data_IF_679396080901
#
_entry.id   IF_679396080901
#
_cell.length_a   1.000
_cell.length_b   1.000
_cell.length_c   1.000
_cell.angle_alpha   90.00
_cell.angle_beta   90.00
_cell.angle_gamma   90.00
#
_symmetry.space_group_name_H-M   'P 1'
#
loop_
_entity.id
_entity.type
_entity.pdbx_description
1 polymer ?
#
# COMPACT_ATOMS: atom_id res chain seq x y z
N UNK A 1 32.36 -8.49 4.16
CA UNK A 1 31.64 -9.71 3.43
C UNK A 1 30.44 -9.34 2.86
N UNK A 2 31.07 -9.76 1.63
CA UNK A 2 30.07 -9.46 0.14
C UNK A 2 28.62 -10.58 0.53
N UNK A 3 27.36 -9.91 0.94
CA UNK A 3 26.07 -10.72 1.40
C UNK A 3 25.14 -10.50 -0.16
N UNK A 4 24.55 -11.25 -0.71
CA UNK A 4 23.97 -11.61 -1.33
C UNK A 4 22.18 -12.23 -1.05
N UNK A 5 20.92 -11.83 -1.73
CA UNK A 5 19.94 -12.29 -1.40
C UNK A 5 19.21 -13.00 -2.57
N UNK A 6 19.27 -14.41 -2.30
CA UNK A 6 18.94 -15.27 -3.52
C UNK A 6 17.44 -15.46 -3.54
N UNK A 7 16.20 -15.73 -4.61
CA UNK A 7 14.79 -15.62 -4.87
C UNK A 7 15.03 -17.39 -5.21
N UNK A 8 14.62 -17.97 -4.61
CA UNK A 8 14.53 -19.63 -4.88
C UNK A 8 12.96 -19.87 -4.95
N UNK A 9 12.22 -20.50 -5.29
CA UNK A 9 11.12 -20.99 -5.71
C UNK A 9 10.98 -22.21 -4.89
N UNK A 10 10.29 -22.13 -3.38
CA UNK A 10 10.47 -23.07 -2.72
C UNK A 10 8.97 -24.34 -2.79
N UNK A 11 8.58 -25.48 -2.53
CA UNK A 11 8.11 -26.13 -2.67
C UNK A 11 7.34 -26.03 -1.11
N UNK A 12 7.81 -26.03 0.12
CA UNK A 12 7.45 -25.83 1.55
C UNK A 12 6.56 -24.95 2.20
N UNK A 13 5.77 -25.05 2.13
CA UNK A 13 4.93 -23.41 2.67
C UNK A 13 5.78 -22.89 4.19
N UNK A 14 6.36 -23.55 4.48
CA UNK A 14 7.31 -22.89 5.99
C UNK A 14 8.75 -22.48 5.90
N UNK A 15 9.06 -22.48 4.48
CA UNK A 15 10.45 -22.11 4.06
C UNK A 15 10.53 -20.80 3.40
N UNK A 16 10.83 -19.64 3.60
CA UNK A 16 10.62 -18.52 2.47
C UNK A 16 11.65 -18.57 1.41
N UNK A 17 10.73 -18.19 0.23
CA UNK A 17 11.81 -18.22 -1.06
C UNK A 17 12.70 -17.04 -1.08
N UNK A 18 12.87 -16.17 -0.41
CA UNK A 18 14.08 -15.46 -0.35
C UNK A 18 15.36 -15.54 0.88
N UNK A 19 16.21 -15.82 0.43
CA UNK A 19 17.40 -15.94 1.50
C UNK A 19 18.60 -15.65 1.33
N UNK A 20 18.96 -15.01 2.26
CA UNK A 20 20.52 -14.49 2.34
C UNK A 20 21.50 -15.24 2.48
N UNK A 21 22.50 -14.89 1.75
CA UNK A 21 23.94 -16.22 1.62
C UNK A 21 25.01 -14.56 1.74
N UNK A 22 26.19 -15.27 2.47
CA UNK A 22 27.85 -14.89 2.13
C UNK A 22 28.08 -15.18 0.53
N UNK A 23 29.10 -14.41 0.87
CA UNK A 23 30.33 -14.73 -0.49
C UNK A 23 30.95 -15.99 -0.66
N UNK A 24 30.52 -16.69 0.50
CA UNK A 24 31.02 -18.35 0.16
C UNK A 24 29.38 -19.31 -0.26
N UNK A 25 29.14 -18.64 -0.30
CA UNK A 25 27.45 -19.49 -0.77
C UNK A 25 27.30 -19.78 0.83
N UNK A 26 27.16 -19.38 2.50
CA UNK A 26 27.01 -19.91 3.08
C UNK A 26 25.25 -19.14 3.47
N UNK A 27 24.77 -19.53 4.12
CA UNK A 27 23.46 -19.34 4.53
C UNK A 27 23.58 -18.28 5.94
N UNK A 28 22.91 -17.38 5.71
CA UNK A 28 23.51 -15.87 6.51
C UNK A 28 21.79 -16.87 7.80
N UNK A 29 22.14 -17.80 8.87
CA UNK A 29 21.18 -18.57 9.71
C UNK A 29 20.07 -17.75 10.62
N UNK A 30 20.67 -17.05 11.06
CA UNK A 30 19.67 -15.90 11.81
C UNK A 30 18.76 -15.14 11.07
N UNK A 31 19.04 -14.44 9.89
CA UNK A 31 18.42 -13.71 8.92
C UNK A 31 17.14 -14.66 7.94
N UNK A 32 17.69 -16.03 7.74
CA UNK A 32 16.98 -16.69 7.17
C UNK A 32 15.90 -17.58 8.71
N UNK A 33 16.29 -18.01 9.42
CA UNK A 33 15.64 -18.40 10.77
C UNK A 33 14.15 -17.73 10.49
N UNK A 34 14.69 -16.08 10.77
CA UNK A 34 13.44 -14.95 11.00
C UNK A 34 12.27 -14.97 9.83
N UNK A 35 13.00 -14.92 8.32
CA UNK A 35 12.23 -15.30 7.01
C UNK A 35 11.43 -15.98 7.33
N UNK A 36 12.02 -17.22 7.34
CA UNK A 36 10.54 -18.82 7.63
C UNK A 36 10.12 -18.54 8.40
N UNK A 37 10.27 -17.69 9.84
CA UNK A 37 9.23 -17.66 10.92
C UNK A 37 8.31 -16.63 10.09
N UNK A 38 8.57 -15.62 9.53
CA UNK A 38 7.29 -14.87 8.64
C UNK A 38 6.79 -15.41 7.86
N UNK A 39 7.22 -16.45 6.65
CA UNK A 39 6.51 -17.42 5.87
C UNK A 39 6.03 -18.18 6.37
N UNK A 40 6.03 -18.86 7.67
CA UNK A 40 5.26 -19.60 8.89
C UNK A 40 3.88 -18.94 9.18
N UNK A 41 3.87 -17.61 9.16
CA UNK A 41 2.68 -16.79 9.63
C UNK A 41 2.38 -16.40 8.55
N UNK A 42 2.81 -16.64 7.67
CA UNK A 42 1.71 -16.63 5.95
C UNK A 42 2.14 -14.71 5.37
N UNK A 43 3.19 -14.06 5.79
CA UNK A 43 3.26 -12.97 5.22
C UNK A 43 3.31 -13.52 3.70
N UNK A 44 2.68 -12.09 2.97
CA UNK A 44 2.54 -12.03 1.04
C UNK A 44 3.73 -12.42 0.96
N UNK A 45 4.25 -12.86 -0.17
CA UNK A 45 5.43 -12.57 -0.78
C UNK A 45 6.03 -11.81 -1.15
N UNK A 46 5.03 -10.26 -0.86
CA UNK A 46 5.41 -8.96 -1.48
C UNK A 46 6.13 -8.77 -0.15
N UNK A 47 5.60 -8.97 0.65
CA UNK A 47 6.11 -8.26 2.58
C UNK A 47 7.01 -9.03 2.81
N UNK A 48 7.35 -10.62 2.30
CA UNK A 48 9.06 -11.23 2.82
C UNK A 48 9.76 -10.80 1.76
N UNK A 49 9.69 -10.36 0.51
CA UNK A 49 10.67 -9.89 -0.63
C UNK A 49 11.66 -8.00 0.41
N UNK A 50 10.69 -7.66 0.95
CA UNK A 50 10.19 -6.15 1.21
C UNK A 50 11.66 -6.68 2.52
N UNK A 51 11.19 -7.61 3.32
CA UNK A 51 11.89 -7.62 4.73
C UNK A 51 13.55 -8.66 4.52
N UNK A 52 13.08 -9.33 3.52
CA UNK A 52 14.39 -9.68 2.93
C UNK A 52 15.69 -8.79 2.56
N UNK A 53 15.20 -7.55 1.62
CA UNK A 53 15.83 -6.35 1.37
C UNK A 53 16.16 -5.59 2.31
N UNK A 54 15.59 -5.50 3.34
CA UNK A 54 16.01 -4.87 4.45
C UNK A 54 16.73 -5.49 5.38
N UNK A 55 16.68 -6.94 5.54
CA UNK A 55 17.19 -8.05 6.29
C UNK A 55 19.01 -7.93 5.68
N UNK A 56 19.01 -7.59 4.24
CA UNK A 56 19.55 -7.64 3.56
C UNK A 56 20.76 -6.33 3.83
N UNK A 57 20.28 -5.36 3.51
CA UNK A 57 20.91 -3.91 4.08
C UNK A 57 21.02 -4.14 5.28
N UNK A 58 20.69 -4.51 6.79
CA UNK A 58 21.05 -4.34 7.77
C UNK A 58 22.13 -5.18 7.84
N UNK A 59 22.15 -6.29 7.89
CA UNK A 59 22.69 -7.37 7.47
C UNK A 59 24.60 -7.14 7.03
N UNK A 60 24.54 -6.60 6.25
CA UNK A 60 25.45 -5.78 5.12
C UNK A 60 26.19 -4.81 6.17
N UNK A 61 25.73 -3.86 6.41
CA UNK A 61 26.18 -2.75 7.65
C UNK A 61 26.34 -3.36 8.85
N UNK A 62 25.72 -4.56 9.38
CA UNK A 62 26.31 -5.40 10.83
C UNK A 62 27.83 -5.93 10.43
N UNK A 63 27.87 -6.94 9.08
CA UNK A 63 29.08 -7.34 8.86
C UNK A 63 30.49 -6.75 8.94
N UNK A 64 30.01 -5.40 8.48
CA UNK A 64 30.95 -4.24 8.26
C UNK A 64 31.94 -3.64 9.31
N UNK A 65 31.43 -4.01 10.57
CA UNK A 65 31.44 -3.81 11.98
C UNK A 65 32.91 -4.28 12.34
N UNK A 66 34.00 -3.97 12.57
CA UNK A 66 35.13 -4.42 13.24
C UNK A 66 35.23 -5.42 14.07
N UNK A 67 33.98 -5.76 14.83
CA UNK A 67 33.97 -7.04 15.52
C UNK A 67 32.92 -7.89 15.29
N UNK A 68 32.56 -9.23 14.98
CA UNK A 68 31.47 -10.17 14.84
C UNK A 68 30.73 -10.23 15.95
N UNK A 69 29.89 -8.73 16.20
CA UNK A 69 28.96 -9.25 17.66
C UNK A 69 27.66 -9.65 17.29
N UNK A 70 27.12 -10.80 18.35
CA UNK A 70 25.86 -11.26 18.58
C UNK A 70 24.86 -10.48 18.58
N UNK A 71 23.82 -10.83 17.56
CA UNK A 71 22.99 -10.29 17.66
C UNK A 71 21.90 -9.69 19.05
N UNK A 72 22.71 -10.52 20.19
CA UNK A 72 22.16 -10.24 21.66
C UNK A 72 22.55 -8.59 22.02
N UNK A 73 23.84 -8.36 21.54
CA UNK A 73 24.38 -6.84 21.86
C UNK A 73 23.76 -5.46 20.88
N UNK A 74 23.06 -5.88 20.29
CA UNK A 74 22.19 -4.71 19.63
C UNK A 74 20.87 -4.11 20.60
N UNK A 75 21.65 -2.93 20.82
CA UNK A 75 20.67 -1.93 21.61
C UNK A 75 20.26 -0.79 20.68
N UNK A 76 19.62 0.43 21.79
CA UNK A 76 19.07 1.46 20.87
C UNK A 76 20.29 2.20 20.46
N UNK A 77 21.43 2.45 21.00
CA UNK A 77 22.87 3.17 20.26
C UNK A 77 22.68 2.14 19.43
N UNK A 78 23.32 1.22 19.26
CA UNK A 78 23.38 0.38 17.89
C UNK A 78 22.81 0.82 16.50
N UNK A 79 21.04 0.84 17.07
CA UNK A 79 19.96 1.34 16.23
C UNK A 79 20.15 2.81 15.71
N UNK A 80 20.84 3.66 16.18
CA UNK A 80 21.24 5.22 16.06
C UNK A 80 22.04 5.23 14.89
N UNK A 81 23.32 4.54 15.51
CA UNK A 81 24.64 4.52 14.49
C UNK A 81 23.60 4.06 13.29
N UNK A 82 23.12 2.52 12.85
CA UNK A 82 22.41 2.32 12.01
C UNK A 82 21.84 3.32 11.07
N UNK A 83 20.78 3.87 11.61
CA UNK A 83 20.06 5.15 11.21
C UNK A 83 20.88 6.13 10.52
N UNK A 84 22.12 6.88 11.39
CA UNK A 84 23.40 7.65 10.79
C UNK A 84 23.88 6.53 9.68
N UNK A 85 24.58 5.93 9.84
CA UNK A 85 24.96 5.21 8.47
C UNK A 85 23.76 5.43 6.69
N UNK A 86 23.09 5.34 7.53
CA UNK A 86 22.20 5.12 6.50
C UNK A 86 21.45 6.82 5.68
N UNK A 87 22.09 7.58 6.69
CA UNK A 87 21.50 8.69 6.26
C UNK A 87 22.90 9.80 5.73
N UNK A 88 23.85 8.70 5.88
CA UNK A 88 25.23 9.40 5.15
C UNK A 88 25.04 8.58 3.82
N UNK A 89 24.53 8.10 3.06
CA UNK A 89 24.45 7.32 2.27
C UNK A 89 23.55 7.99 0.91
N UNK A 90 24.62 7.68 -0.39
CA UNK A 90 24.11 9.02 -1.82
C UNK A 90 23.65 7.53 -2.54
N UNK A 91 22.13 7.87 -3.14
CA UNK A 91 21.42 8.34 -2.94
C UNK A 91 21.47 8.04 -1.79
N UNK A 92 20.19 9.45 -0.95
CA UNK A 92 20.07 9.65 0.58
C UNK A 92 18.57 8.62 0.87
N UNK A 93 18.23 7.84 1.58
CA UNK A 93 16.71 6.90 1.51
C UNK A 93 16.15 8.33 2.45
N UNK A 94 14.88 7.76 1.81
CA UNK A 94 13.73 8.50 2.31
C UNK A 94 13.04 8.25 3.96
N UNK A 95 12.78 8.70 4.97
CA UNK A 95 12.33 8.61 6.30
C UNK A 95 11.44 7.12 6.24
N UNK A 96 10.83 7.27 5.41
CA UNK A 96 10.00 6.38 5.56
C UNK A 96 10.67 4.59 5.11
N UNK A 97 11.83 4.59 4.24
CA UNK A 97 12.51 3.51 4.10
C UNK A 97 13.58 3.43 5.31
N UNK A 98 13.82 4.15 6.17
CA UNK A 98 14.79 3.99 7.08
C UNK A 98 14.07 3.64 8.06
N UNK A 99 12.98 4.41 8.30
CA UNK A 99 11.59 3.64 9.83
C UNK A 99 10.84 2.20 9.26
N UNK A 100 11.36 1.85 7.63
CA UNK A 100 10.91 0.37 7.55
C UNK A 100 11.68 -0.18 8.03
N UNK A 101 13.31 -0.43 7.79
CA UNK A 101 14.40 -1.66 7.82
C UNK A 101 14.32 -1.26 9.72
N UNK A 102 14.41 0.17 10.35
CA UNK A 102 14.31 -0.42 11.85
C UNK A 102 12.74 -0.75 12.62
N UNK A 103 11.44 -0.87 11.92
CA UNK A 103 10.61 -1.93 12.43
C UNK A 103 11.41 -3.28 11.67
N UNK A 104 11.81 -3.68 11.10
CA UNK A 104 12.31 -4.90 10.65
C UNK A 104 13.42 -5.32 11.43
N UNK A 105 14.44 -4.63 11.81
CA UNK A 105 15.22 -5.07 12.82
C UNK A 105 14.37 -5.03 14.32
N UNK A 106 13.92 -4.39 14.68
CA UNK A 106 13.03 -4.69 15.70
C UNK A 106 12.02 -6.14 15.61
N UNK A 107 11.91 -6.27 14.69
CA UNK A 107 11.02 -7.51 14.49
C UNK A 107 11.61 -8.61 14.22
N UNK A 108 12.84 -8.41 13.78
CA UNK A 108 14.21 -9.71 13.92
C UNK A 108 15.01 -9.90 15.29
N UNK A 109 14.57 -8.70 16.13
CA UNK A 109 15.75 -8.92 17.39
C UNK A 109 14.75 -9.01 18.13
N UNK A 110 13.16 -8.99 18.19
CA UNK A 110 12.04 -9.62 19.37
C UNK A 110 12.22 -11.24 18.70
N UNK A 111 12.05 -11.70 17.44
CA UNK A 111 11.68 -13.30 17.30
C UNK A 111 13.27 -13.88 17.64
N UNK A 112 14.23 -13.27 17.27
CA UNK A 112 14.97 -14.15 18.45
C UNK A 112 15.19 -14.18 20.12
N UNK A 113 14.71 -13.36 20.52
CA UNK A 113 15.43 -12.65 22.05
C UNK A 113 14.10 -12.97 22.81
N UNK A 114 12.82 -12.87 22.28
CA UNK A 114 11.49 -12.65 22.85
C UNK A 114 11.54 -11.59 23.66
N UNK A 115 12.02 -10.59 23.19
CA UNK A 115 11.80 -9.01 23.99
C UNK A 115 12.54 -7.97 23.38
N UNK A 116 11.92 -6.69 23.38
CA UNK A 116 12.33 -5.38 22.85
C UNK A 116 13.72 -5.42 22.63
N UNK A 117 14.12 -4.63 21.67
CA UNK A 117 15.91 -4.33 21.95
C UNK A 117 15.75 -2.90 22.98
N UNK A 118 16.98 -3.56 23.63
CA UNK A 118 16.87 -2.85 25.20
C UNK A 118 17.82 -1.28 24.76
N UNK A 119 17.23 -0.26 25.65
CA UNK A 119 17.18 0.86 25.39
C UNK A 119 18.57 1.46 25.51
N UNK A 120 19.62 1.19 25.88
CA UNK A 120 20.96 1.46 25.84
C UNK A 120 20.96 2.86 26.93
N UNK A 121 22.05 3.82 26.43
CA UNK A 121 21.93 5.09 27.20
C UNK A 121 21.43 5.94 26.12
N UNK A 122 20.94 5.57 25.15
CA UNK A 122 19.83 5.87 24.35
C UNK A 122 18.63 6.61 24.90
N UNK A 123 18.07 8.12 25.63
CA UNK A 123 16.95 8.00 26.27
C UNK A 123 15.73 8.32 25.40
N UNK A 124 15.60 7.43 24.05
CA UNK A 124 14.90 7.92 23.10
C UNK A 124 13.25 6.90 23.52
N UNK A 125 13.37 5.84 24.42
CA UNK A 125 11.71 5.08 24.59
C UNK A 125 11.26 6.29 25.58
N UNK A 126 10.29 6.43 25.02
CA UNK A 126 8.81 7.37 25.72
C UNK A 126 8.17 6.45 26.32
N UNK A 127 7.66 6.18 27.39
CA UNK A 127 6.68 5.31 27.82
C UNK A 127 5.29 6.71 27.77
N UNK A 128 4.01 5.91 27.37
CA UNK A 128 3.05 6.21 27.19
C UNK A 128 2.03 5.65 27.27
N UNK A 129 0.49 6.65 27.74
CA UNK A 129 -0.38 6.00 27.57
C UNK A 129 -1.35 6.16 26.73
N UNK A 130 -1.48 4.65 25.61
CA UNK A 130 -2.13 4.87 24.56
C UNK A 130 -3.79 4.94 25.69
N UNK A 131 -4.50 5.91 25.30
CA UNK A 131 -6.20 6.27 25.41
C UNK A 131 -6.92 5.68 24.48
N UNK A 132 -8.12 5.10 24.19
CA UNK A 132 -8.67 4.27 23.22
C UNK A 132 -9.30 5.82 22.73
N UNK A 133 -9.48 5.50 21.25
CA UNK A 133 -9.63 6.21 20.25
C UNK A 133 -11.27 6.93 21.25
N UNK A 134 -12.08 5.70 21.66
CA UNK A 134 -13.67 6.09 21.71
C UNK A 134 -13.68 6.64 23.16
N UNK A 135 -13.12 6.61 24.18
CA UNK A 135 -12.92 7.21 25.60
C UNK A 135 -12.95 5.85 26.45
N UNK A 136 -13.30 4.92 26.05
CA UNK A 136 -13.98 3.68 26.06
C UNK A 136 -12.64 2.29 26.22
N UNK A 137 -12.56 1.65 27.40
CA UNK A 137 -11.30 0.63 28.14
C UNK A 137 -10.30 1.17 28.79
N UNK A 138 -9.49 0.47 29.50
CA UNK A 138 -8.16 0.78 30.55
C UNK A 138 -7.40 1.34 29.81
N UNK A 139 -6.50 2.16 30.08
CA UNK A 139 -5.39 2.75 29.63
C UNK A 139 -4.27 1.55 29.26
N UNK A 140 -3.82 1.42 28.51
CA UNK A 140 -2.67 0.58 28.72
C UNK A 140 -1.71 1.81 27.99
N UNK A 141 -0.54 0.91 29.33
CA UNK A 141 1.00 1.70 28.89
C UNK A 141 1.76 0.97 27.50
N UNK A 142 2.33 2.27 26.48
CA UNK A 142 2.73 1.69 25.79
C UNK A 142 4.18 2.48 25.46
N UNK A 143 5.19 1.57 24.94
CA UNK A 143 6.11 2.13 24.73
C UNK A 143 6.43 2.72 23.18
N UNK A 144 6.74 3.70 22.75
CA UNK A 144 7.21 4.61 21.68
C UNK A 144 8.52 4.35 21.38
N UNK A 145 8.80 3.91 20.08
CA UNK A 145 10.31 4.06 19.80
C UNK A 145 10.73 5.44 19.13
N UNK A 146 11.69 6.19 19.96
CA UNK A 146 12.06 7.62 19.67
C UNK A 146 12.72 7.79 18.48
N UNK A 147 13.48 6.64 18.33
CA UNK A 147 14.03 6.40 16.79
C UNK A 147 13.51 6.68 15.61
N UNK A 148 12.31 6.57 15.44
CA UNK A 148 11.72 6.96 13.95
C UNK A 148 12.06 8.40 13.93
N UNK A 149 12.47 8.34 12.47
CA UNK A 149 12.64 9.46 11.65
C UNK A 149 11.10 10.17 11.28
N UNK A 150 10.89 11.76 12.06
CA UNK A 150 10.15 12.56 11.39
C UNK A 150 9.67 12.04 9.64
N UNK A 151 8.50 11.98 9.92
CA UNK A 151 7.63 11.93 8.15
C UNK A 151 6.99 12.92 7.68
N UNK A 152 7.32 13.85 6.86
CA UNK A 152 6.39 14.66 5.83
C UNK A 152 5.31 14.44 6.31
N UNK A 153 4.39 15.04 6.73
CA UNK A 153 2.48 14.54 6.04
C UNK A 153 3.04 15.27 4.65
N UNK A 154 2.23 13.96 4.09
CA UNK A 154 2.36 13.86 2.74
C UNK A 154 0.47 14.55 2.65
N UNK A 155 0.92 15.33 1.94
CA UNK A 155 -1.01 16.11 1.33
C UNK A 155 -0.83 14.99 0.19
N UNK A 156 -2.20 14.30 0.07
CA UNK A 156 -2.78 13.92 -1.39
C UNK A 156 -3.17 15.00 -2.20
N UNK A 157 -2.31 15.14 -3.38
CA UNK A 157 -3.19 16.06 -4.65
C UNK A 157 -4.02 14.91 -5.36
N UNK A 158 -5.10 15.41 -5.08
CA UNK A 158 -6.16 14.43 -6.48
C UNK A 158 -5.93 15.17 -7.79
N UNK A 159 -5.92 14.39 -8.79
CA UNK A 159 -5.92 14.62 -10.41
C UNK A 159 -7.43 15.76 -10.52
N UNK A 160 -6.96 17.14 -11.32
CA UNK A 160 -8.08 17.62 -11.87
C UNK A 160 -8.95 17.14 -12.93
N UNK A 161 -10.09 17.65 -12.93
CA UNK A 161 -10.86 17.14 -14.60
C UNK A 161 -9.80 16.94 -15.22
N UNK A 162 -9.43 18.25 -15.37
CA UNK A 162 -8.94 18.42 -17.02
C UNK A 162 -7.45 17.83 -17.32
N UNK A 163 -6.88 17.40 -15.60
CA UNK A 163 -5.80 16.45 -15.78
C UNK A 163 -5.84 14.64 -16.49
N UNK A 164 -7.13 14.50 -15.57
CA UNK A 164 -7.56 13.17 -15.91
C UNK A 164 -8.35 13.25 -17.43
N UNK A 165 -9.13 14.03 -18.15
CA UNK A 165 -9.40 14.25 -19.63
C UNK A 165 -8.82 13.72 -20.50
N UNK A 166 -7.14 15.06 -20.25
CA UNK A 166 -5.53 14.67 -20.70
C UNK A 166 -5.52 13.39 -21.02
N UNK A 167 -5.09 13.12 -19.54
CA UNK A 167 -5.03 11.94 -19.73
C UNK A 167 -5.58 10.35 -20.12
N UNK A 168 -6.89 10.73 -20.25
CA UNK A 168 -7.89 9.59 -21.55
C UNK A 168 -7.74 9.47 -22.98
N UNK A 169 -7.35 11.46 -22.75
CA UNK A 169 -7.06 11.22 -24.58
C UNK A 169 -6.63 10.61 -25.92
N UNK A 170 -5.34 9.97 -24.24
CA UNK A 170 -4.62 9.29 -25.31
C UNK A 170 -4.73 7.78 -25.56
N UNK A 171 -5.78 7.26 -24.89
CA UNK A 171 -6.05 5.83 -24.78
C UNK A 171 -6.66 5.48 -26.25
N UNK A 172 -6.00 4.31 -26.63
CA UNK A 172 -6.24 3.84 -27.69
C UNK A 172 -6.95 2.28 -27.97
N UNK A 173 -7.20 1.52 -26.30
CA UNK A 173 -7.64 0.63 -26.18
C UNK A 173 -8.44 1.12 -24.93
N UNK A 174 -9.65 -0.18 -25.04
CA UNK A 174 -10.65 -0.56 -24.36
C UNK A 174 -10.26 -1.23 -22.95
N UNK A 175 -9.42 -1.89 -22.96
CA UNK A 175 -8.80 -2.95 -21.86
C UNK A 175 -8.08 -1.59 -20.62
N UNK A 176 -6.96 -0.32 -21.36
CA UNK A 176 -6.36 0.64 -21.06
C UNK A 176 -7.18 1.18 -20.46
N UNK A 177 -8.29 2.07 -21.18
CA UNK A 177 -9.35 2.58 -20.69
C UNK A 177 -10.68 1.86 -19.12
N UNK A 178 -10.98 0.68 -19.30
CA UNK A 178 -11.19 -0.49 -18.42
C UNK A 178 -10.25 0.10 -16.91
N UNK A 179 -9.37 -0.74 -17.34
CA UNK A 179 -7.97 -0.38 -15.97
C UNK A 179 -8.25 1.00 -15.08
N UNK A 180 -7.95 2.11 -16.44
CA UNK A 180 -7.87 3.39 -15.36
C UNK A 180 -8.74 3.68 -14.44
N UNK A 181 -10.36 3.34 -15.59
CA UNK A 181 -11.46 3.78 -15.01
C UNK A 181 -12.37 3.22 -13.90
N UNK A 182 -11.73 1.42 -13.99
CA UNK A 182 -12.18 0.60 -12.68
C UNK A 182 -10.99 1.35 -11.20
N UNK A 183 -9.83 2.21 -11.65
CA UNK A 183 -9.17 2.80 -10.45
C UNK A 183 -10.11 4.26 -9.97
N UNK A 184 -10.39 4.88 -10.79
CA UNK A 184 -10.73 6.26 -10.95
C UNK A 184 -12.27 6.25 -10.43
N UNK A 185 -13.32 5.40 -10.91
CA UNK A 185 -14.54 5.48 -11.07
C UNK A 185 -15.06 4.16 -9.35
N UNK A 186 -14.22 3.28 -9.70
CA UNK A 186 -14.26 2.58 -8.16
C UNK A 186 -13.56 2.41 -6.81
N UNK A 187 -12.13 3.21 -7.28
CA UNK A 187 -10.99 2.82 -6.33
C UNK A 187 -10.30 1.85 -6.22
N UNK A 188 -10.29 1.03 -7.18
CA UNK A 188 -9.79 -0.24 -7.31
C UNK A 188 -8.03 0.30 -6.85
N UNK A 189 -6.88 -0.78 -6.22
CA UNK A 189 -6.04 -0.62 -6.19
C UNK A 189 -5.21 -1.57 -6.77
N UNK A 190 -4.08 -1.33 -7.76
CA UNK A 190 -3.43 -1.83 -8.79
C UNK A 190 -3.66 -3.49 -8.88
N UNK A 191 -3.56 -4.00 -7.46
CA UNK A 191 -3.32 -5.39 -7.15
C UNK A 191 -4.48 -6.04 -7.33
N UNK A 192 -5.65 -5.08 -6.79
CA UNK A 192 -7.03 -5.61 -7.36
C UNK A 192 -7.71 -5.90 -8.31
N UNK A 193 -7.34 -4.65 -9.20
CA UNK A 193 -7.59 -4.73 -11.10
C UNK A 193 -7.00 -5.74 -11.55
N UNK A 194 -5.20 -6.39 -11.23
CA UNK A 194 -4.79 -7.05 -11.98
C UNK A 194 -4.98 -9.24 -11.61
N UNK A 195 -5.74 -8.73 -10.29
CA UNK A 195 -6.42 -10.05 -9.68
C UNK A 195 -7.47 -10.44 -10.39
N UNK A 196 -7.98 -9.42 -11.21
CA UNK A 196 -10.04 -9.52 -11.50
C UNK A 196 -9.89 -10.51 -12.20
N UNK A 197 -11.18 -11.33 -12.11
CA UNK A 197 -11.34 -12.94 -12.71
C UNK A 197 -12.77 -12.19 -13.76
N UNK A 198 -12.79 -13.05 -15.00
CA UNK A 198 -14.18 -12.64 -15.74
C UNK A 198 -15.25 -12.84 -15.31
N UNK A 199 -15.26 -14.29 -14.00
CA UNK A 199 -16.13 -14.89 -12.82
C UNK A 199 -16.72 -13.99 -12.32
N UNK A 200 -15.75 -12.53 -11.46
CA UNK A 200 -15.98 -11.74 -10.76
C UNK A 200 -16.90 -10.40 -11.39
N UNK A 201 -17.31 -10.39 -12.80
CA UNK A 201 -18.05 -9.60 -13.26
C UNK A 201 -19.06 -9.39 -13.43
N UNK A 202 -20.44 -9.55 -12.93
CA UNK A 202 -21.82 -9.62 -12.68
C UNK A 202 -22.23 -8.37 -13.68
N UNK A 203 -21.81 -8.13 -14.66
CA UNK A 203 -22.47 -7.00 -15.73
C UNK A 203 -23.84 -6.64 -15.92
N UNK A 204 -24.77 -7.63 -16.08
CA UNK A 204 -25.99 -7.52 -16.27
C UNK A 204 -26.90 -7.26 -14.72
N UNK A 205 -26.30 -6.99 -13.59
CA UNK A 205 -26.75 -6.70 -12.33
C UNK A 205 -25.20 -5.05 -12.10
N UNK A 206 -24.95 -4.92 -13.07
CA UNK A 206 -24.31 -3.59 -12.79
C UNK A 206 -23.83 -3.68 -11.43
N UNK A 207 -22.53 -4.84 -11.11
CA UNK A 207 -21.51 -5.07 -10.05
C UNK A 207 -20.54 -5.88 -10.70
N UNK A 208 -19.31 -6.21 -9.91
CA UNK A 208 -18.30 -6.84 -9.26
C UNK A 208 -17.78 -7.27 -8.00
N UNK A 209 -17.20 -8.08 -7.75
CA UNK A 209 -16.55 -8.75 -6.75
C UNK A 209 -15.57 -8.31 -6.95
N UNK A 210 -14.39 -7.88 -5.90
CA UNK A 210 -13.12 -7.42 -5.53
C UNK A 210 -12.52 -8.22 -4.42
N UNK A 211 -11.51 -8.85 -4.74
CA UNK A 211 -10.62 -9.54 -3.34
C UNK A 211 -9.66 -8.99 -3.12
N UNK A 212 -9.75 -8.27 -1.77
CA UNK A 212 -9.00 -7.45 -1.09
C UNK A 212 -7.79 -8.12 -0.34
N UNK A 213 -7.29 -7.13 0.42
CA UNK A 213 -6.02 -7.62 1.09
C UNK A 213 -6.51 -9.04 2.05
N UNK A 214 -6.33 -9.74 2.50
CA UNK A 214 -6.35 -10.91 3.43
C UNK A 214 -7.25 -11.94 2.90
N UNK A 215 -7.54 -11.81 1.07
CA UNK A 215 -8.57 -12.71 1.04
C UNK A 215 -9.96 -12.19 0.81
N UNK A 216 -10.37 -11.20 1.60
CA UNK A 216 -11.83 -10.23 1.75
C UNK A 216 -12.39 -9.90 0.51
N UNK A 217 -13.58 -10.96 -0.29
CA UNK A 217 -14.16 -10.14 -1.10
C UNK A 217 -15.21 -9.38 -0.51
N UNK A 218 -15.14 -8.37 -1.38
CA UNK A 218 -16.12 -6.89 -1.77
C UNK A 218 -17.04 -7.04 -2.64
N UNK A 219 -18.12 -6.88 -2.85
CA UNK A 219 -19.29 -6.56 -4.16
C UNK A 219 -18.68 -4.70 -4.26
N UNK A 220 -18.79 -3.95 -5.39
CA UNK A 220 -18.47 -3.35 -5.66
C UNK A 220 -20.02 -3.02 -7.01
N UNK A 221 -20.49 -1.96 -6.75
CA UNK A 221 -21.11 -1.57 -8.17
C UNK A 221 -20.09 -1.10 -9.35
N UNK A 222 -20.91 -0.98 -10.63
CA UNK A 222 -19.64 -0.73 -11.94
C UNK A 222 -21.44 0.31 -12.68
N UNK A 223 -20.43 1.71 -12.41
CA UNK A 223 -20.79 2.74 -13.31
C UNK A 223 -21.01 2.35 -14.78
N UNK A 224 -22.76 2.63 -14.79
CA UNK A 224 -22.72 2.60 -16.71
C UNK A 224 -21.75 2.54 -18.00
N UNK A 225 -20.95 3.80 -18.14
CA UNK A 225 -19.89 3.85 -18.58
C UNK A 225 -18.83 2.71 -18.98
N UNK A 226 -18.79 2.67 -17.53
CA UNK A 226 -17.54 1.50 -17.47
C UNK A 226 -18.21 0.16 -17.93
N UNK A 227 -19.66 -0.24 -17.37
CA UNK A 227 -19.64 -1.47 -18.46
C UNK A 227 -19.83 -1.33 -19.86
N UNK A 228 -20.06 -0.61 -20.58
CA UNK A 228 -19.52 -0.28 -22.22
C UNK A 228 -18.14 -0.33 -22.38
N UNK A 229 -17.61 -0.01 -21.66
CA UNK A 229 -16.13 0.19 -21.72
C UNK A 229 -15.53 -1.57 -21.92
N UNK A 230 -15.96 -2.30 -20.67
CA UNK A 230 -15.65 -3.47 -20.27
C UNK A 230 -16.16 -4.63 -21.33
N UNK A 231 -17.61 -4.31 -21.36
CA UNK A 231 -17.99 -5.14 -23.18
C UNK A 231 -17.18 -5.06 -24.47
N UNK A 232 -16.98 -3.95 -24.06
CA UNK A 232 -16.52 -3.56 -25.63
C UNK A 232 -14.92 -4.47 -25.76
N UNK A 233 -14.11 -4.10 -24.50
CA UNK A 233 -12.48 -4.72 -24.27
C UNK A 233 -13.12 -6.40 -24.57
N UNK A 234 -13.84 -6.56 -23.86
CA UNK A 234 -14.24 -8.47 -23.78
C UNK A 234 -14.56 -9.06 -25.37
N UNK A 235 -15.56 -7.98 -25.93
CA UNK A 235 -15.71 -8.69 -27.47
C UNK A 235 -14.89 -8.10 -28.60
N UNK A 236 -14.05 -7.12 -27.91
CA UNK A 236 -13.39 -6.84 -29.75
C UNK A 236 -11.88 -6.45 -29.21
N UNK A 237 -11.38 -6.47 -27.99
CA UNK A 237 -9.81 -6.62 -27.59
C UNK A 237 -9.25 -7.52 -26.85
N UNK A 238 -9.90 -8.41 -26.21
CA UNK A 238 -9.56 -8.81 -25.57
C UNK A 238 -9.63 -10.55 -26.24
N UNK A 239 -8.04 -11.16 -25.92
CA UNK A 239 -7.76 -12.23 -26.83
C UNK A 239 -8.60 -13.53 -26.09
N UNK A 240 -8.69 -14.39 -27.09
CA UNK A 240 -9.17 -15.55 -27.09
C UNK A 240 -8.70 -16.62 -25.97
N UNK A 241 -8.83 -16.75 -25.25
CA UNK A 241 -7.48 -17.64 -24.50
C UNK A 241 -8.45 -18.31 -23.23
N UNK A 242 -8.13 -19.12 -22.19
CA UNK A 242 -8.68 -20.11 -21.29
C UNK A 242 -7.95 -19.42 -20.28
N UNK A 243 -7.86 -18.08 -20.15
CA UNK A 243 -7.35 -17.34 -19.13
C UNK A 243 -8.34 -16.88 -18.53
N UNK A 244 -8.35 -17.35 -16.80
CA UNK A 244 -9.68 -16.70 -16.14
C UNK A 244 -9.54 -15.46 -15.63
N UNK A 245 -8.38 -14.44 -15.75
CA UNK A 245 -8.46 -13.30 -15.98
C UNK A 245 -8.80 -12.25 -16.89
N UNK A 246 -9.27 -11.20 -16.44
CA UNK A 246 -9.76 -10.28 -16.71
C UNK A 246 -9.13 -10.09 -18.21
N UNK A 247 -8.03 -8.92 -17.16
CA UNK A 247 -6.92 -7.93 -17.90
C UNK A 247 -5.53 -8.84 -18.85
N UNK A 248 -5.60 -8.77 -20.07
CA UNK A 248 -4.40 -9.78 -20.67
C UNK A 248 -3.75 -9.04 -21.26
N UNK A 249 -2.07 -9.44 -21.66
CA UNK A 249 -1.86 -8.51 -22.53
C UNK A 249 -2.26 -8.54 -23.84
N UNK A 250 -2.14 -7.55 -24.73
CA UNK A 250 -2.86 -7.27 -26.16
C UNK A 250 -1.53 -7.41 -26.97
N UNK A 251 -0.50 -7.51 -26.78
CA UNK A 251 0.61 -7.44 -27.94
C UNK A 251 1.92 -8.20 -27.74
N UNK A 252 2.52 -8.37 -28.22
CA UNK A 252 3.95 -9.30 -28.01
C UNK A 252 3.93 -10.93 -28.08
N UNK A 253 5.14 -11.25 -27.52
CA UNK A 253 4.97 -12.47 -27.11
C UNK A 253 4.29 -12.78 -25.39
N UNK A 254 3.65 -12.10 -24.79
CA UNK A 254 2.84 -12.15 -23.87
C UNK A 254 1.19 -11.96 -24.12
N UNK A 255 1.23 -11.97 -25.29
CA UNK A 255 -0.35 -11.73 -25.72
C UNK A 255 -1.41 -13.17 -24.94
N UNK A 256 -2.59 -12.63 -24.76
CA UNK A 256 -3.18 -13.86 -24.25
C UNK A 256 -2.81 -14.04 -22.75
N UNK A 257 -1.75 -13.80 -22.13
CA UNK A 257 -1.14 -14.08 -20.65
C UNK A 257 -1.98 -12.90 -20.30
N UNK A 258 -2.40 -13.20 -18.49
CA UNK A 258 -2.41 -12.44 -17.58
C UNK A 258 -1.53 -11.15 -17.58
N UNK A 259 -2.06 -9.84 -17.47
CA UNK A 259 -1.22 -8.69 -17.75
C UNK A 259 -0.56 -8.43 -15.93
N UNK A 260 0.81 -8.26 -15.90
CA UNK A 260 1.54 -7.95 -14.82
C UNK A 260 1.82 -6.62 -14.37
N UNK A 261 2.04 -6.68 -12.78
CA UNK A 261 2.71 -5.21 -12.57
C UNK A 261 3.34 -4.76 -13.28
N UNK A 262 4.50 -5.00 -14.01
CA UNK A 262 5.20 -4.72 -14.90
C UNK A 262 4.79 -4.01 -16.25
N UNK A 263 3.71 -4.81 -16.81
CA UNK A 263 2.69 -4.17 -17.35
C UNK A 263 2.16 -3.05 -16.81
N UNK A 264 1.95 -3.21 -16.22
CA UNK A 264 0.60 -1.76 -15.42
C UNK A 264 1.58 -0.80 -15.58
N UNK A 265 3.00 -0.92 -15.11
CA UNK A 265 4.05 0.57 -14.65
C UNK A 265 4.35 0.86 -16.42
N UNK A 266 4.32 0.12 -17.22
CA UNK A 266 4.58 0.44 -18.54
C UNK A 266 3.50 1.07 -19.12
N UNK A 267 1.94 0.67 -19.50
CA UNK A 267 0.88 1.41 -19.50
C UNK A 267 1.34 2.32 -18.91
N UNK A 268 1.16 2.86 -17.60
CA UNK A 268 1.06 4.25 -17.12
C UNK A 268 2.09 5.35 -17.23
N UNK A 269 3.14 4.22 -17.43
CA UNK A 269 4.96 5.53 -17.91
C UNK A 269 4.17 5.66 -19.36
N UNK A 270 3.77 5.04 -20.46
CA UNK A 270 3.80 5.51 -21.89
C UNK A 270 2.24 7.10 -22.15
N UNK A 271 1.43 6.79 -21.22
CA UNK A 271 0.67 7.84 -21.06
C UNK A 271 0.91 8.64 -20.34
N UNK A 272 1.14 8.60 -19.43
CA UNK A 272 2.22 10.22 -18.47
C UNK A 272 3.43 10.59 -19.62
N UNK A 273 3.91 10.43 -20.36
CA UNK A 273 4.68 10.62 -21.52
C UNK A 273 4.04 11.39 -22.31
N UNK A 274 3.24 10.66 -23.11
CA UNK A 274 2.53 11.22 -24.35
C UNK A 274 1.04 12.41 -23.80
N UNK A 275 0.79 12.20 -22.74
CA UNK A 275 -0.26 12.97 -22.02
C UNK A 275 -0.05 14.35 -21.11
N UNK A 276 1.80 14.40 -21.26
CA UNK A 276 2.38 15.22 -20.28
C UNK A 276 1.69 15.47 -18.66
N UNK A 277 1.22 14.70 -18.59
CA UNK A 277 0.73 14.76 -16.76
C UNK A 277 1.48 13.58 -15.95
N UNK A 278 2.83 14.41 -15.71
CA UNK A 278 3.28 13.52 -14.33
C UNK A 278 3.10 12.84 -13.18
N UNK A 279 2.05 13.01 -12.91
CA UNK A 279 1.52 13.03 -11.62
C UNK A 279 0.53 11.87 -11.61
N UNK A 280 0.19 11.29 -12.87
CA UNK A 280 -0.62 10.33 -13.45
C UNK A 280 -0.22 9.21 -13.30
N UNK A 281 -1.12 8.15 -12.18
CA UNK A 281 -0.36 6.64 -11.48
C UNK A 281 -1.16 6.02 -10.82
N UNK A 282 -1.60 4.84 -10.80
CA UNK A 282 -2.78 4.46 -10.16
C UNK A 282 -2.90 4.39 -8.79
N UNK A 283 -1.99 5.09 -7.87
CA UNK A 283 -2.25 5.52 -6.60
C UNK A 283 -3.02 6.86 -6.65
N UNK A 284 -2.34 7.74 -7.83
CA UNK A 284 -3.43 9.16 -7.80
C UNK A 284 -4.48 8.74 -8.26
N UNK A 285 -4.82 8.14 -9.03
CA UNK A 285 -6.65 8.11 -9.48
C UNK A 285 -7.55 7.26 -8.46
N UNK A 286 -6.94 6.45 -7.79
CA UNK A 286 -7.60 5.92 -6.48
C UNK A 286 -7.73 6.81 -5.53
N UNK A 287 -6.72 7.95 -5.34
CA UNK A 287 -6.79 8.83 -4.39
C UNK A 287 -7.52 9.84 -4.97
N UNK A 288 -7.88 10.20 -5.64
CA UNK A 288 -8.59 11.19 -6.76
C UNK A 288 -10.31 10.36 -6.73
N UNK A 289 -10.29 9.34 -6.84
CA UNK A 289 -11.60 8.33 -6.58
C UNK A 289 -12.06 8.85 -5.02
N UNK A 290 -11.21 8.92 -4.09
CA UNK A 290 -11.60 8.61 -2.36
C UNK A 290 -12.33 10.70 -2.32
N UNK A 291 -11.14 11.26 -3.00
CA UNK A 291 -11.30 12.74 -2.75
C UNK A 291 -12.79 13.63 -3.19
N UNK A 292 -13.31 12.71 -4.53
CA UNK A 292 -14.54 13.44 -5.01
C UNK A 292 -15.32 12.36 -4.74
N UNK A 293 -15.13 11.05 -3.81
CA UNK A 293 -16.64 10.68 -3.22
C UNK A 293 -16.76 11.33 -1.85
N UNK A 294 -15.60 11.86 -1.07
CA UNK A 294 -15.90 12.63 -0.10
C UNK A 294 -16.15 14.24 -0.37
N UNK A 295 -16.27 14.81 -1.26
CA UNK A 295 -16.44 16.15 -1.55
C UNK A 295 -17.81 15.86 -2.15
N UNK A 296 -18.99 14.90 -3.38
CA UNK A 296 -19.73 14.49 -3.01
C UNK A 296 -20.69 13.95 -1.81
N UNK A 297 -20.28 13.87 -0.48
CA UNK A 297 -21.16 13.77 0.48
C UNK A 297 -20.99 12.49 0.74
N UNK A 298 -19.98 11.25 0.39
CA UNK A 298 -20.43 10.15 0.80
C UNK A 298 -20.44 9.52 2.20
N UNK A 299 -20.83 9.04 2.61
CA UNK A 299 -20.50 8.30 4.38
C UNK A 299 -19.13 7.78 4.20
N UNK A 300 -18.66 8.14 4.87
CA UNK A 300 -17.02 7.32 5.70
C UNK A 300 -16.92 6.33 5.56
N UNK A 301 -17.85 5.47 6.58
CA UNK A 301 -17.98 3.87 5.98
C UNK A 301 -18.71 3.59 4.96
N UNK A 302 -18.89 4.03 4.39
CA UNK A 302 -19.59 3.58 2.88
C UNK A 302 -18.30 3.80 1.99
N UNK A 303 -17.61 4.96 2.28
CA UNK A 303 -16.41 4.94 1.66
C UNK A 303 -14.97 3.84 1.74
N UNK A 304 -14.97 3.48 3.38
CA UNK A 304 -14.13 2.84 3.43
C UNK A 304 -14.73 1.31 3.11
N UNK A 305 -15.74 1.08 2.92
CA UNK A 305 -16.08 -0.02 2.23
C UNK A 305 -15.94 -0.39 0.79
N UNK A 306 -15.97 0.40 0.09
CA UNK A 306 -15.69 0.51 -1.33
C UNK A 306 -14.53 0.67 -1.63
N UNK A 307 -13.45 1.11 -0.77
CA UNK A 307 -12.05 1.48 -0.98
C UNK A 307 -11.49 0.29 -0.49
N UNK A 308 -12.28 -0.57 0.88
CA UNK A 308 -11.73 -1.74 1.20
C UNK A 308 -10.10 -1.41 2.39
N UNK A 309 -10.96 -0.29 2.90
CA UNK A 309 -9.75 0.07 4.19
C UNK A 309 -10.18 -0.85 5.09
N UNK A 310 -9.00 -1.57 6.07
CA UNK A 310 -9.23 -2.32 7.30
C UNK A 310 -8.72 -1.39 8.25
N UNK A 311 -8.71 0.00 8.09
CA UNK A 311 -8.65 1.13 8.90
C UNK A 311 -9.08 2.40 8.64
N UNK A 312 -9.64 2.60 9.72
CA UNK A 312 -10.91 4.20 9.09
C UNK A 312 -9.62 4.96 8.93
N UNK A 313 -8.66 5.13 9.81
CA UNK A 313 -7.71 6.61 9.43
C UNK A 313 -7.05 6.40 8.04
N UNK A 314 -7.24 5.46 7.08
CA UNK A 314 -6.77 5.70 6.07
C UNK A 314 -7.50 6.15 4.87
N UNK A 315 -9.21 6.12 5.59
CA UNK A 315 -10.22 7.18 4.61
C UNK A 315 -10.19 7.99 5.19
N UNK A 316 -9.75 8.74 6.75
CA UNK A 316 -9.71 10.07 7.12
C UNK A 316 -8.82 10.45 6.56
N UNK A 317 -7.65 10.38 6.10
CA UNK A 317 -6.70 11.21 4.96
C UNK A 317 -7.55 11.78 4.00
N UNK A 318 -8.34 11.24 3.38
CA UNK A 318 -9.74 11.75 1.93
C UNK A 318 -10.19 13.64 3.06
N UNK A 319 -10.82 13.48 4.19
CA UNK A 319 -11.41 14.24 4.85
C UNK A 319 -10.87 15.19 5.16
N UNK A 320 -9.56 15.29 5.47
CA UNK A 320 -8.33 16.34 5.64
C UNK A 320 -7.75 17.31 4.54
N UNK A 321 -8.68 17.06 3.37
CA UNK A 321 -7.98 17.42 2.12
C UNK A 321 -9.34 18.35 1.56
N UNK A 322 -10.10 18.79 2.43
CA UNK A 322 -11.41 19.55 2.18
C UNK A 322 -11.74 20.18 3.30
N UNK A 323 -11.24 21.20 3.77
CA UNK A 323 -11.50 22.44 4.98
C UNK A 323 -12.72 22.83 4.53
N UNK A 324 -12.90 23.55 3.23
CA UNK A 324 -14.54 24.28 2.65
C UNK A 324 -15.22 23.34 2.85
N UNK A 325 -15.31 21.83 2.83
CA UNK A 325 -16.24 21.06 2.65
C UNK A 325 -17.07 20.90 4.30
N UNK A 326 -16.21 21.27 4.99
CA UNK A 326 -17.03 21.26 6.75
C UNK A 326 -18.14 22.62 6.14
N UNK A 327 -17.84 23.26 5.93
CA UNK A 327 -18.93 24.29 5.32
C UNK A 327 -20.35 24.58 4.99
N UNK A 328 -19.80 23.87 4.08
CA UNK A 328 -21.07 23.16 2.68
C UNK A 328 -21.28 21.81 3.71
N UNK A 329 -20.97 21.29 4.51
CA UNK A 329 -21.59 19.78 5.07
C UNK A 329 -22.34 20.19 5.92
N UNK A 330 -22.27 21.52 6.90
CA UNK A 330 -22.67 22.46 7.98
C UNK A 330 -23.84 22.56 7.47
N UNK A 331 -23.49 23.81 6.35
CA UNK A 331 -25.45 24.08 5.54
C UNK A 331 -25.97 23.28 5.49
N UNK A 332 -25.94 22.31 4.68
CA UNK A 332 -26.55 21.06 4.65
C UNK A 332 -27.47 20.65 5.64
N UNK A 333 -26.36 20.19 6.55
CA UNK A 333 -26.92 19.74 7.51
C UNK A 333 -28.10 20.41 8.72
N UNK A 334 -27.43 21.91 8.41
CA UNK A 334 -28.25 22.56 8.91
C UNK A 334 -29.81 22.82 8.65
N UNK A 335 -30.14 23.30 7.33
CA UNK A 335 -31.31 23.18 6.32
C UNK A 335 -31.90 22.08 6.93
N UNK A 336 -31.46 20.89 6.88
CA UNK A 336 -32.47 19.78 7.36
C UNK A 336 -32.72 19.50 8.46
N UNK A 337 -32.35 20.14 9.44
CA UNK A 337 -32.67 20.33 11.08
C UNK A 337 -34.28 20.82 10.84
N UNK A 338 -34.86 19.73 11.71
CA UNK A 338 -36.33 19.75 12.20
C UNK A 338 -36.38 20.71 13.28
N UNK A 339 -35.57 21.26 13.63
CA UNK A 339 -35.19 22.24 14.90
C UNK A 339 -35.17 23.10 14.86
N UNK A 340 -36.12 24.76 14.39
CA UNK A 340 -35.73 25.73 14.18
C UNK A 340 -36.03 26.53 15.63
N UNK A 341 -34.92 27.87 15.69
CA UNK A 341 -35.57 28.30 16.71
C UNK A 341 -36.20 29.10 16.94
N UNK A 342 -37.05 29.23 17.78
CA UNK A 342 -38.57 30.25 17.58
C UNK A 342 -38.27 31.20 17.38
N UNK A 343 -39.22 31.81 16.68
CA UNK A 343 -39.09 33.50 16.03
C UNK A 343 -38.91 34.04 17.39
N UNK A 344 -38.22 35.29 17.36
CA UNK A 344 -38.27 35.80 18.37
C UNK A 344 -39.10 36.77 18.21
N UNK A 345 -40.19 37.23 19.23
CA UNK A 345 -40.77 37.90 19.42
C UNK A 345 -40.13 39.16 20.01
N UNK A 346 -39.98 39.86 19.18
CA UNK A 346 -39.38 41.43 19.16
C UNK A 346 -40.54 42.39 19.54
#
# INVERSE_FOLDING_TARGET
MKLFLVHRPTVLASVSPYRLFDEHGQEIAWANAFLDGQCIRQLSLRSLRAYAYDLLHFARWWSERLLPQPLSEITESTLLDYVRYQLDQEPKPTPQTVNHRLCVVHCLYRFHHGREVPAGQSHFQRTYTKRCPLGYGRPRRAVAWGLRLKQPRRVIVPLTAEEVATFWAGFRTFRDLAIVGLMLLDGLRSCEVLALQLEDLQLPHAQMWVLGKGGKKRLLPLPGELIEVLQNYLRLERPLTNSPYLFLSLKGRQRGRPMTTAGLRALFRHHRMSSEVPRANPHRFRHTFGVDMVRDGISLPALQHLMGHSQIQTTMLYVQLAPQDVWREYARVVQNRTHVLPPKHL
#
